data_IF_315074527581
#
_entry.id   IF_315074527581
#
_cell.length_a   1.000
_cell.length_b   1.000
_cell.length_c   1.000
_cell.angle_alpha   90.00
_cell.angle_beta   90.00
_cell.angle_gamma   90.00
#
_symmetry.space_group_name_H-M   'P 1'
#
loop_
_entity.id
_entity.type
_entity.pdbx_description
1 polymer ?
#
# COMPACT_ATOMS: atom_id res chain seq x y z
N UNK A 1 -11.54 -3.20 15.24
CA UNK A 1 -11.06 -2.14 15.32
C UNK A 1 -10.29 -1.73 14.54
N UNK A 2 -10.85 -0.51 13.53
CA UNK A 2 -9.77 -0.45 12.36
C UNK A 2 -9.08 1.31 13.32
N UNK A 3 -8.05 0.60 13.50
CA UNK A 3 -6.86 1.70 14.68
C UNK A 3 -5.64 1.60 13.65
N UNK A 4 -5.43 2.71 13.25
CA UNK A 4 -3.84 3.43 12.81
C UNK A 4 -3.18 4.30 11.56
N UNK A 5 -4.09 4.26 10.55
CA UNK A 5 -3.74 4.98 9.40
C UNK A 5 -4.24 5.99 8.74
N UNK A 6 -4.92 6.68 9.85
CA UNK A 6 -5.59 8.01 8.87
C UNK A 6 -4.22 9.32 8.46
N UNK A 7 -4.58 9.57 7.30
CA UNK A 7 -3.55 10.96 7.21
C UNK A 7 -3.71 11.71 8.22
N UNK A 8 -2.22 12.37 8.99
CA UNK A 8 -2.05 13.32 9.85
C UNK A 8 -2.74 14.27 9.75
N UNK A 9 -2.90 15.66 10.51
CA UNK A 9 -3.68 16.67 10.22
C UNK A 9 -2.72 17.71 10.01
N UNK A 10 -1.21 16.91 10.29
CA UNK A 10 -0.20 18.07 9.79
C UNK A 10 0.24 17.78 8.58
N UNK A 11 -0.68 16.72 7.69
CA UNK A 11 0.15 16.46 6.46
C UNK A 11 0.22 17.46 5.30
N UNK A 12 1.37 18.03 5.22
CA UNK A 12 2.13 18.58 4.67
C UNK A 12 3.20 18.19 3.56
N UNK A 13 2.17 17.80 2.40
CA UNK A 13 2.73 17.21 0.77
C UNK A 13 1.98 18.32 0.11
N UNK A 14 2.29 18.79 -0.77
CA UNK A 14 2.82 18.83 -2.10
C UNK A 14 3.43 20.07 -2.73
N UNK A 15 4.51 20.15 -2.25
CA UNK A 15 5.78 20.89 -3.22
C UNK A 15 6.57 21.75 -2.46
N UNK A 16 7.50 21.53 -2.97
CA UNK A 16 8.91 22.21 -2.21
C UNK A 16 8.09 23.81 -1.71
N UNK A 17 8.34 24.16 -0.85
CA UNK A 17 8.05 25.74 -0.31
C UNK A 17 8.92 26.85 -1.59
N UNK A 18 10.42 26.13 -1.80
CA UNK A 18 10.71 26.58 -3.29
C UNK A 18 10.82 25.93 -4.16
N UNK A 19 10.46 26.21 -5.26
CA UNK A 19 11.37 25.10 -6.38
C UNK A 19 12.19 26.12 -7.13
N UNK A 20 12.93 24.66 -7.04
CA UNK A 20 14.94 25.47 -7.61
C UNK A 20 15.17 23.88 -8.14
N UNK A 21 16.14 23.91 -9.40
CA UNK A 21 16.66 23.36 -10.50
C UNK A 21 17.17 22.49 -9.15
N UNK A 22 17.54 22.37 -8.10
CA UNK A 22 18.30 21.16 -7.26
C UNK A 22 17.31 20.41 -6.37
N UNK A 23 16.15 21.60 -5.93
CA UNK A 23 15.11 20.53 -5.08
C UNK A 23 14.20 19.24 -6.31
N UNK A 24 14.20 19.76 -7.52
CA UNK A 24 13.80 18.65 -8.75
C UNK A 24 14.28 17.47 -8.75
N UNK A 25 15.65 17.59 -8.61
CA UNK A 25 16.73 16.98 -8.72
C UNK A 25 16.94 15.66 -7.46
N UNK A 26 16.65 16.43 -6.23
CA UNK A 26 16.34 15.73 -5.50
C UNK A 26 15.13 15.01 -4.91
N UNK A 27 14.24 15.64 -5.26
CA UNK A 27 12.67 15.06 -5.21
C UNK A 27 12.47 13.53 -5.79
N UNK A 28 13.86 13.50 -7.45
CA UNK A 28 13.37 12.31 -7.78
C UNK A 28 13.65 10.83 -7.47
N UNK A 29 14.69 10.75 -6.42
CA UNK A 29 15.21 9.72 -5.90
C UNK A 29 13.66 9.35 -4.81
N UNK A 30 13.20 10.28 -3.80
CA UNK A 30 12.66 9.78 -3.08
C UNK A 30 10.86 9.60 -3.83
N UNK A 31 10.78 9.51 -5.02
CA UNK A 31 9.47 9.08 -5.52
C UNK A 31 9.57 7.86 -5.48
N UNK A 32 8.46 7.60 -5.53
CA UNK A 32 8.13 5.87 -5.89
C UNK A 32 8.05 5.86 -7.62
N UNK A 33 8.21 6.92 -8.22
CA UNK A 33 7.95 6.44 -9.68
C UNK A 33 9.04 5.21 -10.44
N UNK A 34 8.45 4.46 -10.74
CA UNK A 34 9.33 3.26 -11.37
C UNK A 34 8.87 2.32 -10.95
N UNK A 35 8.86 2.45 -9.39
CA UNK A 35 8.82 1.45 -8.36
C UNK A 35 7.58 0.69 -8.23
N UNK A 36 7.30 -0.71 -7.64
CA UNK A 36 5.57 -1.13 -7.42
C UNK A 36 4.73 -0.54 -6.59
N UNK A 37 5.33 0.41 -5.66
CA UNK A 37 4.34 1.43 -5.44
C UNK A 37 3.88 2.85 -5.97
N UNK A 38 5.11 2.83 -7.16
CA UNK A 38 4.46 4.23 -8.31
C UNK A 38 2.89 4.57 -8.34
N UNK A 39 2.54 3.72 -8.79
CA UNK A 39 1.20 3.28 -9.29
C UNK A 39 0.29 4.05 -7.78
N UNK A 40 0.30 3.30 -6.76
CA UNK A 40 -0.49 3.86 -5.52
C UNK A 40 -0.20 5.42 -5.43
N UNK A 41 1.00 6.09 -5.53
CA UNK A 41 1.73 6.72 -5.22
C UNK A 41 1.01 8.13 -6.36
N UNK A 42 1.00 8.24 -7.71
CA UNK A 42 0.30 8.50 -8.80
C UNK A 42 -1.03 8.76 -7.87
N UNK A 43 -1.96 8.13 -8.12
CA UNK A 43 -3.29 7.94 -7.57
C UNK A 43 -3.34 8.63 -6.31
N UNK A 44 -2.49 8.60 -5.29
CA UNK A 44 -2.85 9.81 -3.97
C UNK A 44 -2.39 10.83 -4.63
N UNK A 45 -1.25 11.24 -4.92
CA UNK A 45 -1.11 12.98 -5.46
C UNK A 45 -2.27 13.16 -6.44
N UNK A 46 -2.82 12.39 -7.73
CA UNK A 46 -3.93 13.06 -8.36
C UNK A 46 -4.97 13.66 -7.81
N UNK A 47 -5.26 12.85 -6.43
CA UNK A 47 -6.93 13.18 -5.14
C UNK A 47 -6.19 14.24 -4.32
N UNK A 48 -4.91 14.41 -4.25
CA UNK A 48 -4.67 15.10 -3.46
C UNK A 48 -4.65 16.84 -4.60
N UNK A 49 -4.05 16.46 -5.49
CA UNK A 49 -4.10 17.81 -6.75
C UNK A 49 -5.39 18.36 -7.04
N UNK A 50 -6.87 17.39 -7.06
CA UNK A 50 -7.69 17.91 -6.94
C UNK A 50 -8.85 18.46 -6.23
N UNK A 51 -8.27 17.76 -4.36
CA UNK A 51 -8.91 18.33 -3.20
C UNK A 51 -8.01 19.81 -2.89
N UNK A 52 -6.38 19.42 -2.64
CA UNK A 52 -5.85 20.50 -1.82
C UNK A 52 -5.56 19.75 -0.82
N UNK A 53 -4.50 20.45 -0.08
CA UNK A 53 -4.09 19.84 1.27
C UNK A 53 -4.75 19.77 2.49
N UNK A 54 -6.11 21.02 2.24
CA UNK A 54 -7.50 21.22 3.28
C UNK A 54 -7.96 19.75 3.13
N UNK A 55 -8.44 19.78 2.17
CA UNK A 55 -9.38 18.67 1.80
C UNK A 55 -9.10 17.60 1.30
N UNK A 56 -7.83 17.02 1.00
CA UNK A 56 -7.56 16.13 0.85
C UNK A 56 -7.17 15.53 1.86
N UNK A 57 -6.87 15.45 2.68
CA UNK A 57 -7.25 14.70 4.64
C UNK A 57 -8.61 13.78 4.65
N UNK A 58 -9.61 14.19 4.36
CA UNK A 58 -10.73 13.63 4.62
C UNK A 58 -11.00 12.72 2.97
N UNK A 59 -10.87 13.20 1.98
CA UNK A 59 -10.91 12.62 1.26
C UNK A 59 -10.03 11.90 0.26
N UNK A 60 -9.10 11.86 0.80
CA UNK A 60 -8.00 11.23 -0.05
C UNK A 60 -7.21 9.81 1.06
N UNK A 61 -7.85 10.04 2.08
CA UNK A 61 -7.32 9.07 3.27
C UNK A 61 -7.37 7.28 2.72
N UNK A 62 -8.04 6.72 1.96
CA UNK A 62 -8.02 5.63 0.95
C UNK A 62 -7.04 5.46 0.35
N UNK A 63 -6.64 6.38 -0.65
CA UNK A 63 -5.70 6.15 -1.48
C UNK A 63 -3.97 6.28 -0.89
N UNK A 64 -4.23 7.02 0.25
CA UNK A 64 -3.20 7.60 1.04
C UNK A 64 -2.96 6.31 2.29
N UNK A 65 -3.84 5.59 2.18
CA UNK A 65 -4.02 4.21 3.42
C UNK A 65 -3.16 3.46 2.24
N UNK A 66 -3.65 2.59 0.75
CA UNK A 66 -3.24 1.98 0.39
C UNK A 66 -1.60 2.10 -0.50
N UNK A 67 -1.08 3.70 -0.73
CA UNK A 67 -0.09 3.65 -0.80
C UNK A 67 0.91 3.01 0.12
N UNK A 68 0.20 3.83 1.77
CA UNK A 68 1.11 3.35 2.78
C UNK A 68 1.55 2.15 3.23
N UNK A 69 0.19 1.52 2.70
CA UNK A 69 -0.01 -0.25 2.39
C UNK A 69 1.18 -0.58 2.07
N UNK A 70 1.61 -0.05 0.44
CA UNK A 70 2.68 -0.79 -0.28
C UNK A 70 4.26 -0.25 0.37
N UNK A 71 3.97 0.55 0.92
CA UNK A 71 5.22 0.84 1.26
C UNK A 71 5.72 0.07 2.48
N UNK A 72 5.03 -0.53 3.36
CA UNK A 72 5.25 -1.15 4.73
C UNK A 72 4.82 -2.59 4.50
N UNK A 73 3.73 -3.34 4.08
CA UNK A 73 3.27 -4.78 3.64
C UNK A 73 2.68 -4.64 4.92
N UNK A 74 2.02 -3.71 5.57
CA UNK A 74 1.82 -4.08 7.40
C UNK A 74 0.70 -5.30 7.53
N UNK A 75 -0.52 -4.74 6.43
CA UNK A 75 -1.76 -5.33 6.03
C UNK A 75 -1.65 -6.72 5.83
N UNK A 76 -0.71 -6.93 4.46
CA UNK A 76 -0.31 -8.13 3.76
C UNK A 76 0.35 -8.85 4.84
N UNK A 77 1.17 -8.46 5.89
CA UNK A 77 2.02 -9.64 6.75
C UNK A 77 0.83 -9.81 7.62
N UNK A 78 0.23 -8.65 8.67
CA UNK A 78 -0.73 -9.49 9.68
C UNK A 78 -2.15 -10.67 8.89
N UNK A 79 -2.09 -10.25 8.16
CA UNK A 79 -3.13 -11.56 7.05
C UNK A 79 -2.55 -12.62 7.12
N UNK A 80 -0.90 -12.76 6.52
CA UNK A 80 -0.38 -13.89 6.37
C UNK A 80 0.36 -14.60 7.75
N UNK A 81 0.03 -13.76 8.56
CA UNK A 81 0.30 -13.95 10.28
C UNK A 81 -1.36 -14.97 10.69
N UNK A 82 -2.07 -14.14 10.70
CA UNK A 82 -3.78 -14.93 10.95
C UNK A 82 -3.65 -16.23 10.11
N UNK A 83 -3.44 -16.24 9.09
CA UNK A 83 -3.79 -17.30 7.98
C UNK A 83 -2.61 -18.97 8.73
N UNK A 84 -1.83 -18.23 9.03
CA UNK A 84 -0.44 -19.36 9.39
C UNK A 84 -1.03 -19.89 10.65
N UNK A 85 -1.50 -18.42 11.45
CA UNK A 85 -1.66 -18.63 13.11
C UNK A 85 -3.09 -20.15 13.01
N UNK A 86 -4.15 -19.41 12.66
CA UNK A 86 -5.13 -20.74 11.91
C UNK A 86 -5.27 -21.90 11.53
N UNK A 87 -4.18 -22.35 10.90
CA UNK A 87 -3.61 -23.26 10.22
C UNK A 87 -2.89 -24.30 11.42
N UNK A 88 -2.17 -23.37 11.84
CA UNK A 88 -1.22 -23.80 12.88
C UNK A 88 -2.61 -24.53 13.63
N UNK A 89 -3.74 -23.96 14.35
CA UNK A 89 -4.65 -24.30 15.46
C UNK A 89 -5.51 -25.62 14.92
N UNK A 90 -5.48 -25.58 13.26
CA UNK A 90 -6.37 -26.86 13.12
C UNK A 90 -5.57 -27.84 12.79
N UNK A 91 -4.28 -27.73 12.60
CA UNK A 91 -3.15 -28.91 12.64
C UNK A 91 -3.24 -29.80 14.48
N UNK A 92 -2.68 -28.85 14.94
CA UNK A 92 -2.60 -29.29 16.55
C UNK A 92 -4.21 -30.01 16.70
N UNK A 93 -5.44 -29.62 16.57
CA UNK A 93 -6.59 -30.36 16.42
C UNK A 93 -6.98 -31.62 15.80
N UNK A 94 -5.77 -31.55 14.69
CA UNK A 94 -5.95 -32.84 14.07
C UNK A 94 -7.35 -32.65 12.79
N UNK A 95 -7.60 -31.79 12.22
CA UNK A 95 -8.41 -31.28 11.39
C UNK A 95 -7.48 -31.18 10.00
N UNK A 96 -6.20 -30.91 10.24
CA UNK A 96 -5.24 -30.99 9.03
C UNK A 96 -4.49 -32.14 8.51
N UNK A 97 -3.95 -32.64 7.94
CA UNK A 97 -3.01 -34.04 7.84
C UNK A 97 -1.62 -33.52 8.14
N UNK A 98 -1.07 -32.16 7.23
CA UNK A 98 -0.29 -32.03 7.21
C UNK A 98 -0.22 -29.87 7.96
N UNK A 99 1.18 -30.10 8.44
CA UNK A 99 1.68 -28.32 9.14
C UNK A 99 1.99 -27.41 7.82
N UNK A 100 1.69 -26.24 7.99
CA UNK A 100 1.69 -25.18 7.57
C UNK A 100 3.07 -25.14 6.04
N UNK A 101 3.79 -25.36 6.52
CA UNK A 101 5.44 -25.98 5.97
C UNK A 101 5.47 -26.63 4.91
N UNK A 102 4.48 -28.19 4.83
CA UNK A 102 4.43 -29.24 3.98
C UNK A 102 3.69 -28.92 2.92
N UNK A 103 2.00 -28.08 3.57
CA UNK A 103 0.98 -27.85 2.36
C UNK A 103 1.15 -26.42 2.66
N UNK A 104 1.41 -25.83 2.09
CA UNK A 104 1.25 -23.86 2.28
C UNK A 104 0.03 -24.27 1.27
N UNK A 105 -1.12 -23.28 1.05
CA UNK A 105 -2.03 -23.43 -0.35
C UNK A 105 -0.84 -22.19 -1.22
N UNK A 106 -1.20 -22.86 -2.21
CA UNK A 106 -0.79 -21.91 -3.60
C UNK A 106 -1.05 -20.81 -3.58
N UNK A 107 -0.30 -19.76 -3.44
CA UNK A 107 -0.20 -18.35 -3.77
C UNK A 107 -1.55 -18.20 -4.90
N UNK A 108 -2.65 -17.87 -4.65
CA UNK A 108 -3.65 -17.53 -5.58
C UNK A 108 -3.86 -17.10 -6.65
N UNK A 109 -4.42 -18.06 -7.73
CA UNK A 109 -3.45 -17.05 -8.79
C UNK A 109 -3.89 -15.73 -8.97
N UNK A 110 -2.92 -15.16 -9.14
CA UNK A 110 -2.88 -12.93 -9.22
C UNK A 110 -2.84 -13.19 -10.35
N UNK A 111 -4.55 -13.06 -10.74
CA UNK A 111 -4.92 -12.33 -12.09
C UNK A 111 -4.70 -10.56 -12.14
N UNK A 112 -3.37 -10.47 -12.78
CA UNK A 112 -2.78 -9.21 -12.59
C UNK A 112 -4.37 -8.39 -12.67
N UNK A 113 -4.49 -7.45 -11.36
CA UNK A 113 -5.53 -6.38 -11.37
C UNK A 113 -5.90 -5.88 -12.60
N UNK A 114 -7.35 -4.93 -13.08
CA UNK A 114 -7.30 -3.72 -13.68
C UNK A 114 -6.21 -2.84 -13.88
N UNK A 115 -5.58 -2.88 -13.26
CA UNK A 115 -4.43 -2.03 -13.55
C UNK A 115 -2.97 -2.66 -14.25
N UNK A 116 -2.91 -3.83 -14.29
CA UNK A 116 -1.79 -4.32 -15.40
C UNK A 116 -2.46 -4.15 -17.15
N UNK A 117 -3.71 -3.99 -17.01
CA UNK A 117 -4.31 -4.00 -18.57
C UNK A 117 -4.51 -2.00 -19.05
N UNK A 118 -3.69 -1.23 -18.14
CA UNK A 118 -3.76 -0.06 -18.61
C UNK A 118 -2.17 0.09 -18.56
N UNK A 119 -1.83 -0.26 -19.77
CA UNK A 119 -0.73 0.54 -21.04
C UNK A 119 -0.51 2.21 -20.79
N UNK A 120 0.57 2.57 -19.81
CA UNK A 120 0.83 3.82 -19.45
C UNK A 120 1.44 4.25 -21.15
N UNK A 121 0.78 4.90 -21.54
CA UNK A 121 1.34 5.49 -23.37
C UNK A 121 1.62 6.58 -23.01
#
# INVERSE_FOLDING_TARGET
>A
MSSGNRMPENFQTLTPILKIPLTDTLNLPLSQQGKPCGFFEAQFFRCMEAYGAKLGRKYCDLEHRDYQECLTGDKQRKRTQAIRNERRKKFLKGELPAAFLADHPQPGEYKADYFSHNRVH
#
